data_IF_760803473662
#
_entry.id   IF_760803473662
#
_cell.length_a   1.000
_cell.length_b   1.000
_cell.length_c   1.000
_cell.angle_alpha   90.00
_cell.angle_beta   90.00
_cell.angle_gamma   90.00
#
_symmetry.space_group_name_H-M   'P 1'
#
loop_
_entity.id
_entity.type
_entity.pdbx_description
1 polymer ?
#
# COMPACT_ATOMS: atom_id res chain seq x y z
N UNK A 1 3.26 16.23 18.18
CA UNK A 1 2.77 15.36 17.81
C UNK A 1 1.36 16.03 16.77
N UNK A 2 0.33 15.11 16.36
CA UNK A 2 -0.71 15.87 15.36
C UNK A 2 -1.67 15.23 16.15
N UNK A 3 -3.29 16.27 15.51
CA UNK A 3 -4.79 15.92 15.85
C UNK A 3 -5.20 16.50 14.25
N UNK A 4 -6.65 16.18 14.05
CA UNK A 4 -7.50 16.68 13.46
C UNK A 4 -6.96 18.11 12.73
N UNK A 5 -7.05 18.73 11.57
CA UNK A 5 -6.93 19.70 11.12
C UNK A 5 -7.37 21.07 11.67
N UNK A 6 -8.84 20.84 11.89
CA UNK A 6 -9.39 21.46 12.55
C UNK A 6 -9.10 22.09 14.28
N UNK A 7 -8.61 21.43 14.98
CA UNK A 7 -8.20 21.03 16.33
C UNK A 7 -6.77 21.64 16.77
N UNK A 8 -5.92 21.82 15.27
CA UNK A 8 -4.26 22.22 15.66
C UNK A 8 -3.91 22.99 16.44
N UNK A 9 -4.69 24.40 15.63
CA UNK A 9 -4.34 25.38 16.65
C UNK A 9 -4.84 25.67 18.22
N UNK A 10 -6.01 25.54 18.46
CA UNK A 10 -6.73 25.21 19.99
C UNK A 10 -5.91 24.36 20.77
N UNK A 11 -5.61 23.40 19.84
CA UNK A 11 -4.47 22.36 21.04
C UNK A 11 -3.05 22.74 20.89
N UNK A 12 -2.62 23.60 20.07
CA UNK A 12 -1.22 23.90 20.34
C UNK A 12 -1.26 25.35 21.31
N UNK A 13 -2.42 26.00 21.63
CA UNK A 13 -2.35 27.23 22.30
C UNK A 13 -2.67 25.81 23.68
N UNK A 14 -3.21 25.42 23.85
CA UNK A 14 -3.51 24.44 25.03
C UNK A 14 -2.27 23.82 25.73
N UNK A 15 -1.55 22.93 24.90
CA UNK A 15 -0.68 22.68 25.37
C UNK A 15 1.25 23.05 24.24
N UNK A 16 1.34 23.87 25.05
CA UNK A 16 2.41 24.67 24.14
C UNK A 16 3.57 23.87 24.58
N UNK A 17 4.08 23.00 25.32
CA UNK A 17 5.15 22.39 25.06
C UNK A 17 5.14 20.83 24.33
N UNK A 18 3.96 20.52 23.32
CA UNK A 18 4.10 20.11 22.69
C UNK A 18 4.56 20.53 21.29
N UNK A 19 5.26 20.18 20.45
CA UNK A 19 5.08 20.40 19.04
C UNK A 19 4.49 19.77 18.15
N UNK A 20 2.88 20.62 17.94
CA UNK A 20 2.37 20.48 17.05
C UNK A 20 2.63 20.37 15.49
N UNK A 21 2.46 19.30 14.66
CA UNK A 21 2.15 19.72 13.12
C UNK A 21 1.24 19.29 12.50
N UNK A 22 1.06 19.75 11.30
CA UNK A 22 0.09 19.40 10.23
C UNK A 22 0.36 17.86 9.61
N UNK A 23 1.53 16.78 9.64
CA UNK A 23 2.14 15.90 9.09
C UNK A 23 0.74 14.55 9.82
N UNK A 24 0.33 13.86 8.38
CA UNK A 24 -0.75 12.57 8.49
C UNK A 24 -0.41 12.11 9.47
N UNK A 25 0.36 11.33 10.18
CA UNK A 25 0.59 11.09 11.37
C UNK A 25 2.46 11.37 11.91
N UNK A 26 2.76 11.22 13.20
CA UNK A 26 3.54 11.39 13.38
C UNK A 26 3.87 10.69 14.91
N UNK A 27 5.20 9.26 14.75
CA UNK A 27 5.97 8.75 15.49
C UNK A 27 6.88 9.74 16.45
N UNK A 28 6.55 9.94 17.57
CA UNK A 28 7.63 9.99 18.83
C UNK A 28 8.39 9.26 19.32
N UNK A 29 9.57 8.56 19.57
CA UNK A 29 9.27 7.29 20.43
C UNK A 29 8.14 6.49 20.40
N UNK A 30 7.45 5.99 21.51
CA UNK A 30 6.67 4.81 21.51
C UNK A 30 5.27 5.69 21.58
N UNK A 31 5.10 6.84 21.13
CA UNK A 31 3.85 7.51 20.60
C UNK A 31 3.70 7.64 19.19
N UNK A 32 2.24 7.51 18.29
CA UNK A 32 1.83 8.16 17.47
C UNK A 32 0.91 8.24 17.13
N UNK A 33 0.88 9.32 16.95
CA UNK A 33 -0.46 10.64 16.48
C UNK A 33 -0.91 10.36 15.00
N UNK A 34 -1.73 10.92 14.90
CA UNK A 34 -3.15 10.62 13.42
C UNK A 34 -3.72 11.44 13.46
N UNK A 35 -3.45 12.66 12.26
CA UNK A 35 -4.50 13.92 11.91
C UNK A 35 -5.54 13.42 11.84
N UNK A 36 -6.27 12.39 11.45
CA UNK A 36 -7.70 12.04 11.14
C UNK A 36 -8.09 10.52 10.90
N UNK A 37 -9.15 10.00 10.66
CA UNK A 37 -9.53 8.94 10.52
C UNK A 37 -9.03 7.96 9.07
N UNK A 38 -8.55 8.51 8.09
CA UNK A 38 -8.41 8.47 6.44
C UNK A 38 -7.16 8.03 7.14
N UNK A 39 -6.01 9.05 7.65
CA UNK A 39 -4.69 9.14 7.70
C UNK A 39 -3.97 7.97 8.86
N UNK A 40 -5.20 6.93 9.81
CA UNK A 40 -4.91 5.90 10.28
C UNK A 40 -4.22 4.55 9.43
N UNK A 41 -5.39 4.53 8.41
CA UNK A 41 -5.31 3.46 7.47
C UNK A 41 -3.42 3.37 7.08
N UNK A 42 -3.36 4.64 6.17
CA UNK A 42 -1.66 4.87 5.98
C UNK A 42 -0.93 4.69 7.11
N UNK A 43 -0.66 4.96 8.21
CA UNK A 43 -0.55 5.04 9.59
C UNK A 43 -0.31 3.03 9.67
N UNK A 44 -0.74 2.44 10.10
CA UNK A 44 -1.20 0.95 9.81
C UNK A 44 -0.73 0.35 8.40
N UNK A 45 -0.76 0.82 7.52
CA UNK A 45 -0.05 0.27 6.16
C UNK A 45 1.55 0.44 6.64
N UNK A 46 2.02 1.51 6.78
CA UNK A 46 3.38 2.16 7.03
C UNK A 46 3.51 1.13 8.13
N UNK A 47 3.11 0.86 9.55
CA UNK A 47 3.35 -0.23 10.16
C UNK A 47 3.90 -1.50 9.41
N UNK A 48 2.57 -2.14 9.05
CA UNK A 48 2.66 -2.72 8.47
C UNK A 48 4.27 -3.14 7.23
N UNK A 49 4.21 -2.52 6.81
CA UNK A 49 5.54 -2.39 5.77
C UNK A 49 6.99 -2.02 6.57
N UNK A 50 7.34 -1.77 7.59
CA UNK A 50 7.97 -1.75 8.37
C UNK A 50 8.38 -3.21 9.04
N UNK A 51 7.10 -3.69 9.39
CA UNK A 51 7.82 -4.68 10.53
C UNK A 51 7.57 -6.14 9.62
N UNK A 52 6.67 -6.33 8.63
CA UNK A 52 6.25 -7.23 7.76
C UNK A 52 6.89 -7.28 6.42
N UNK A 53 7.58 -5.91 5.78
CA UNK A 53 7.91 -5.62 4.46
C UNK A 53 7.07 -4.91 4.14
N UNK A 54 7.21 -4.60 2.66
CA UNK A 54 6.80 -3.87 1.15
C UNK A 54 5.10 -4.72 1.06
N UNK A 55 5.57 -5.90 0.94
CA UNK A 55 4.63 -6.98 0.06
C UNK A 55 3.14 -7.31 0.67
N UNK A 56 3.53 -7.70 2.27
CA UNK A 56 2.58 -7.40 3.15
C UNK A 56 1.42 -6.35 3.38
N UNK A 57 2.26 -4.87 3.35
CA UNK A 57 1.48 -4.10 3.07
C UNK A 57 0.62 -3.72 2.23
N UNK A 58 1.35 -4.28 0.80
CA UNK A 58 0.70 -4.16 -0.41
C UNK A 58 -0.76 -4.78 -0.55
N UNK A 59 -0.51 -6.39 -0.41
CA UNK A 59 -1.46 -7.31 0.09
C UNK A 59 -2.78 -6.72 0.95
N UNK A 60 -2.23 -6.11 1.79
CA UNK A 60 -3.52 -5.54 3.13
C UNK A 60 -3.99 -4.13 2.19
N UNK A 61 -3.62 -3.61 1.77
CA UNK A 61 -3.96 -2.24 1.10
C UNK A 61 -5.26 -2.35 0.17
N UNK A 62 -4.57 -3.64 -0.95
CA UNK A 62 -5.56 -4.08 -2.15
C UNK A 62 -6.97 -4.89 -1.40
N UNK A 63 -6.87 -5.03 0.11
CA UNK A 63 -8.38 -6.09 0.42
C UNK A 63 -9.25 -4.42 1.27
N UNK A 64 -8.88 -3.07 1.21
CA UNK A 64 -8.94 -2.22 1.98
C UNK A 64 -9.52 -1.49 0.54
N UNK A 65 -9.65 -1.91 -0.74
CA UNK A 65 -9.89 -1.30 -1.96
C UNK A 65 -9.08 0.02 -1.90
N UNK A 66 -8.05 0.06 -1.05
CA UNK A 66 -7.56 1.52 -0.65
C UNK A 66 -6.73 2.14 -1.78
N UNK A 67 -7.59 2.76 -2.53
CA UNK A 67 -6.53 3.52 -3.50
C UNK A 67 -5.97 4.89 -3.08
N UNK A 68 -4.13 4.74 -2.89
CA UNK A 68 -3.68 5.71 -2.43
C UNK A 68 -4.16 7.20 -2.70
N UNK A 69 -4.11 7.22 -4.56
CA UNK A 69 -3.94 7.84 -5.70
C UNK A 69 -5.43 8.75 -5.28
N UNK A 70 -6.41 8.24 -5.05
CA UNK A 70 -8.00 9.07 -4.78
C UNK A 70 -8.26 9.63 -3.43
N UNK A 71 -7.57 9.17 -2.66
CA UNK A 71 -7.53 10.10 -1.48
C UNK A 71 -6.69 11.00 -1.54
N UNK A 72 -5.45 11.04 -2.09
CA UNK A 72 -4.04 12.02 -2.25
C UNK A 72 -4.33 13.04 -2.68
N UNK A 73 -5.15 13.15 -3.61
CA UNK A 73 -5.93 14.65 -3.84
C UNK A 73 -6.72 15.87 -2.85
N UNK A 74 -6.57 15.22 -1.35
CA UNK A 74 -6.88 16.39 -1.28
C UNK A 74 -5.97 16.56 0.55
N UNK A 75 -4.98 15.84 0.41
CA UNK A 75 -3.83 16.42 1.20
C UNK A 75 -2.55 15.80 1.13
N UNK A 76 -1.77 16.60 1.23
CA UNK A 76 -0.43 16.55 1.03
C UNK A 76 0.18 15.70 1.91
N UNK A 77 1.14 14.51 1.43
CA UNK A 77 2.59 14.22 2.20
C UNK A 77 2.32 12.58 2.31
N UNK A 78 2.63 11.93 1.53
CA UNK A 78 3.06 10.12 1.97
C UNK A 78 3.44 10.08 0.30
N UNK A 79 4.71 9.56 0.04
CA UNK A 79 5.09 10.13 -1.64
C UNK A 79 5.61 8.27 -1.97
N UNK A 80 5.00 7.72 -1.58
CA UNK A 80 5.85 5.77 -1.81
C UNK A 80 4.91 5.31 -2.96
N UNK A 81 3.85 5.98 -3.34
CA UNK A 81 2.82 5.28 -4.28
C UNK A 81 2.48 6.06 -4.95
N UNK A 82 2.57 7.67 -5.36
CA UNK A 82 2.83 8.63 -6.33
C UNK A 82 3.01 8.42 -7.50
N UNK A 83 2.19 8.11 -8.66
CA UNK A 83 3.18 8.46 -10.20
C UNK A 83 2.40 7.04 -10.94
N UNK A 84 2.58 7.26 -11.77
CA UNK A 84 1.76 6.29 -13.05
C UNK A 84 2.95 5.22 -12.46
N UNK A 85 3.85 4.79 -11.75
CA UNK A 85 4.10 3.55 -11.41
C UNK A 85 3.58 2.65 -10.13
N UNK A 86 2.94 3.31 -9.56
CA UNK A 86 1.68 2.77 -8.23
C UNK A 86 0.50 2.13 -9.54
N UNK A 87 0.16 3.11 -10.32
CA UNK A 87 -1.34 2.33 -10.97
C UNK A 87 -0.66 1.22 -11.93
N UNK A 88 0.68 1.38 -12.82
CA UNK A 88 1.06 -0.06 -12.76
C UNK A 88 1.02 -1.50 -12.17
N UNK A 89 1.93 -0.56 -11.14
CA UNK A 89 1.43 -2.36 -10.04
C UNK A 89 0.05 -2.89 -9.77
N UNK A 90 -1.21 -1.82 -9.62
CA UNK A 90 -2.02 -1.87 -9.27
C UNK A 90 -2.86 -2.78 -10.02
N UNK A 91 -2.61 -2.51 -11.94
CA UNK A 91 -3.30 -3.01 -12.64
C UNK A 91 -2.64 -4.32 -12.93
N UNK A 92 -1.26 -4.17 -12.56
CA UNK A 92 -0.39 -6.07 -12.73
C UNK A 92 -0.89 -7.34 -11.79
N UNK A 93 -1.47 -5.93 -10.79
CA UNK A 93 -1.43 -7.31 -9.28
C UNK A 93 -3.20 -7.60 -9.61
N UNK A 94 -4.00 -6.90 -10.22
CA UNK A 94 -5.12 -7.24 -10.68
C UNK A 94 -5.42 -8.82 -12.24
N UNK A 95 -4.42 -7.64 -12.97
CA UNK A 95 -4.53 -8.97 -13.75
C UNK A 95 -3.41 -9.94 -13.74
N UNK A 96 -2.84 -10.29 -12.74
CA UNK A 96 -2.21 -11.67 -12.01
C UNK A 96 -3.53 -12.22 -11.31
N UNK A 97 -4.28 -11.88 -10.72
CA UNK A 97 -5.45 -12.35 -9.52
C UNK A 97 -6.67 -12.44 -10.52
N UNK A 98 -7.13 -12.05 -11.50
CA UNK A 98 -7.72 -12.04 -12.32
C UNK A 98 -7.38 -13.38 -13.43
N UNK A 99 -6.60 -14.17 -13.45
CA UNK A 99 -5.54 -15.18 -14.47
C UNK A 99 -5.09 -16.07 -13.07
N UNK A 100 -5.11 -16.45 -11.92
CA UNK A 100 -4.84 -17.11 -11.21
C UNK A 100 -5.26 -18.50 -11.47
N UNK A 101 -5.41 -18.81 -11.62
CA UNK A 101 -6.34 -20.51 -12.17
C UNK A 101 -5.47 -20.78 -13.66
N UNK A 102 -5.50 -19.41 -14.61
CA UNK A 102 -5.02 -20.01 -15.96
C UNK A 102 -4.18 -18.69 -16.07
N UNK A 103 -2.73 -18.82 -15.72
CA UNK A 103 -1.53 -18.04 -15.51
C UNK A 103 -0.56 -17.73 -16.92
N UNK A 104 -0.68 -16.40 -17.13
CA UNK A 104 -0.93 -16.07 -18.72
C UNK A 104 0.91 -15.52 -18.10
N UNK A 105 1.33 -14.97 -19.54
CA UNK A 105 2.97 -14.77 -19.35
C UNK A 105 2.83 -13.15 -19.03
N UNK A 106 4.20 -13.14 -17.97
CA UNK A 106 4.44 -11.76 -17.68
C UNK A 106 4.50 -10.66 -18.65
N UNK A 107 4.91 -10.61 -19.86
CA UNK A 107 4.94 -9.84 -21.26
C UNK A 107 3.39 -9.24 -21.63
N UNK A 108 2.56 -10.13 -20.91
CA UNK A 108 1.21 -10.39 -21.40
C UNK A 108 0.68 -9.45 -20.26
N UNK A 109 1.04 -9.60 -18.92
CA UNK A 109 0.29 -8.98 -17.72
C UNK A 109 1.35 -7.60 -18.09
N UNK A 110 2.20 -7.03 -18.89
CA UNK A 110 2.47 -5.76 -18.79
C UNK A 110 1.62 -5.15 -19.62
N UNK A 111 1.51 -5.75 -20.94
CA UNK A 111 0.95 -5.15 -21.54
C UNK A 111 -1.05 -4.83 -20.92
N UNK A 112 -1.56 -5.79 -20.42
CA UNK A 112 -2.68 -5.14 -19.84
C UNK A 112 -2.36 -4.19 -18.69
N UNK A 113 -1.52 -3.81 -18.01
CA UNK A 113 -0.52 -2.94 -17.21
C UNK A 113 -0.65 -1.64 -17.66
N UNK A 114 -0.68 -1.72 -19.48
CA UNK A 114 -0.10 -0.02 -19.81
C UNK A 114 1.20 -0.63 -19.20
N UNK A 115 1.97 -0.98 -19.71
CA UNK A 115 3.68 -0.97 -19.43
C UNK A 115 4.70 -1.84 -19.89
N UNK A 116 5.69 -1.75 -20.31
CA UNK A 116 6.71 -2.57 -20.62
C UNK A 116 7.15 -3.36 -19.69
N UNK A 117 7.57 -4.84 -19.92
CA UNK A 117 8.31 -6.06 -19.20
C UNK A 117 9.12 -4.96 -18.06
N UNK A 118 10.05 -4.63 -18.68
CA UNK A 118 11.06 -3.66 -18.10
C UNK A 118 10.73 -2.66 -16.92
N UNK A 119 9.62 -1.79 -17.52
CA UNK A 119 8.74 -1.27 -16.65
C UNK A 119 8.25 -2.07 -15.53
N UNK A 120 7.19 -3.16 -15.69
CA UNK A 120 6.62 -3.96 -15.01
C UNK A 120 8.25 -4.67 -14.00
N UNK A 121 8.95 -4.80 -14.49
CA UNK A 121 10.05 -5.58 -13.02
C UNK A 121 10.23 -4.27 -12.39
N UNK A 122 11.10 -2.96 -12.92
CA UNK A 122 11.35 -1.80 -11.99
C UNK A 122 10.31 -1.49 -10.94
N UNK A 123 8.83 -1.40 -11.37
CA UNK A 123 8.05 -1.12 -10.72
C UNK A 123 7.56 -2.06 -9.79
N UNK A 124 7.80 -3.10 -9.62
CA UNK A 124 7.72 -4.66 -9.01
C UNK A 124 9.39 -4.45 -7.57
N UNK A 125 10.08 -4.27 -8.43
CA UNK A 125 11.35 -3.64 -7.58
C UNK A 125 11.29 -2.60 -6.61
N UNK A 126 11.11 -1.97 -7.42
CA UNK A 126 10.73 -0.52 -6.70
C UNK A 126 9.77 -0.04 -4.98
N UNK A 127 8.97 -0.83 -5.74
CA UNK A 127 7.07 -0.85 -4.33
C UNK A 127 7.38 -1.97 -3.84
N UNK A 128 7.75 -3.15 -4.15
CA UNK A 128 7.28 -4.62 -3.49
C UNK A 128 8.98 -5.26 -3.12
N UNK A 129 9.84 -4.82 -3.88
CA UNK A 129 11.37 -5.25 -3.43
C UNK A 129 11.81 -6.64 -3.82
N UNK A 130 11.05 -7.44 -4.78
CA UNK A 130 10.41 -8.51 -5.54
C UNK A 130 10.21 -8.50 -7.20
N UNK A 131 10.83 -9.28 -7.61
CA UNK A 131 10.61 -9.70 -8.98
C UNK A 131 8.74 -10.06 -9.09
N UNK A 132 8.31 -9.37 -10.34
CA UNK A 132 6.98 -9.82 -10.81
C UNK A 132 6.25 -11.14 -10.88
N UNK A 133 7.52 -12.31 -11.24
CA UNK A 133 7.66 -13.31 -11.45
C UNK A 133 7.44 -13.84 -10.17
N UNK A 134 8.43 -13.77 -9.61
CA UNK A 134 8.27 -14.13 -7.63
C UNK A 134 6.80 -14.01 -7.40
N UNK A 135 6.34 -12.41 -7.07
CA UNK A 135 5.18 -12.19 -6.58
C UNK A 135 3.91 -13.06 -7.32
N UNK A 136 3.44 -13.28 -8.83
CA UNK A 136 2.82 -14.37 -9.46
C UNK A 136 2.79 -15.29 -8.64
N UNK A 137 4.36 -16.11 -8.30
CA UNK A 137 4.22 -17.58 -7.75
C UNK A 137 3.71 -17.71 -6.75
N UNK A 138 3.53 -16.40 -5.85
CA UNK A 138 3.56 -16.01 -4.26
C UNK A 138 2.15 -16.01 -4.23
N UNK A 139 1.22 -15.31 -5.10
CA UNK A 139 -0.42 -15.37 -4.84
C UNK A 139 -0.55 -16.55 -5.87
N UNK A 140 -0.66 -17.20 -7.17
CA UNK A 140 -0.71 -18.50 -6.74
C UNK A 140 -0.54 -19.98 -6.14
N UNK A 141 0.11 -19.93 -5.12
CA UNK A 141 0.71 -20.60 -4.21
C UNK A 141 -0.50 -20.41 -2.71
N UNK A 142 -0.72 -19.31 -2.67
CA UNK A 142 -1.61 -18.80 -1.46
C UNK A 142 -2.96 -19.10 -1.77
N UNK A 143 -3.32 -19.38 -3.33
CA UNK A 143 -4.56 -19.33 -3.59
C UNK A 143 -5.03 -21.15 -3.59
N UNK A 144 -3.80 -21.81 -4.05
CA UNK A 144 -3.60 -23.20 -3.87
C UNK A 144 -4.09 -23.87 -2.13
N UNK A 145 -3.32 -23.29 -1.57
CA UNK A 145 -3.42 -23.45 0.26
C UNK A 145 -4.95 -23.03 0.63
N UNK A 146 -5.40 -22.17 0.18
CA UNK A 146 -6.72 -21.54 0.37
C UNK A 146 -7.71 -22.74 0.16
N UNK A 147 -7.27 -23.00 -1.41
CA UNK A 147 -8.35 -24.00 -2.03
C UNK A 147 -8.50 -25.56 -0.86
N UNK A 148 -6.67 -25.86 -0.89
CA UNK A 148 -6.62 -26.86 0.04
C UNK A 148 -7.31 -27.01 1.28
N UNK A 149 -6.99 -25.93 1.97
CA UNK A 149 -8.00 -25.81 3.48
C UNK A 149 -8.82 -26.04 3.00
N UNK A 150 -9.86 -25.13 2.47
CA UNK A 150 -11.07 -25.08 2.06
C UNK A 150 -12.20 -26.83 1.19
N UNK A 151 -11.11 -27.58 1.19
CA UNK A 151 -11.44 -28.65 0.82
C UNK A 151 -11.49 -30.36 1.74
N UNK A 152 -10.98 -29.57 3.16
CA UNK A 152 -11.09 -30.66 4.52
C UNK A 152 -12.55 -30.95 4.73
N UNK A 153 -13.81 -30.39 3.95
CA UNK A 153 -14.91 -30.63 4.95
C UNK A 153 -15.78 -32.29 4.25
#
# INVERSE_FOLDING_TARGET
ATIHWQELDQFQEQFPDISVRSDRFIKDGRMITSGGASTVMELMLHILAQQFGPVVAFDVSNLFVYDAENQYHLTRGADRLQGAGGEYLRRAVGAMMSRIETPIPLKDIAKQAGCSLRSLDRVFQDNLQISPGKYYQMLRLGRARDLARGTDF
#
